data_IF_698071411195
#
_entry.id   IF_698071411195
#
_cell.length_a   1.000
_cell.length_b   1.000
_cell.length_c   1.000
_cell.angle_alpha   90.00
_cell.angle_beta   90.00
_cell.angle_gamma   90.00
#
_symmetry.space_group_name_H-M   'P 1'
#
loop_
_entity.id
_entity.type
_entity.pdbx_description
1 polymer ?
#
# COMPACT_ATOMS: atom_id res chain seq x y z
N UNK A 1 30.57 0.66 8.15
CA UNK A 1 29.39 0.94 7.32
C UNK A 1 28.30 0.12 7.99
N UNK A 2 27.74 0.16 9.32
CA UNK A 2 26.81 -0.93 9.86
C UNK A 2 25.94 0.33 9.78
N UNK A 3 24.36 0.18 8.67
CA UNK A 3 22.91 0.51 9.21
C UNK A 3 22.25 -1.27 9.02
N UNK A 4 22.48 -2.16 9.62
CA UNK A 4 21.28 -3.36 9.67
C UNK A 4 20.30 -2.42 10.06
N UNK A 5 19.35 -2.04 9.17
CA UNK A 5 17.52 -1.28 9.37
C UNK A 5 17.24 -3.20 10.32
N UNK A 6 17.36 -2.54 11.79
CA UNK A 6 16.55 -3.71 12.36
C UNK A 6 15.64 -3.89 12.68
N UNK A 7 14.83 -3.15 12.09
CA UNK A 7 12.90 -2.85 12.59
C UNK A 7 12.46 -3.43 10.99
N UNK A 8 11.17 -4.01 11.34
CA UNK A 8 10.26 -4.49 10.68
C UNK A 8 9.83 -3.42 9.72
N UNK A 9 9.18 -3.33 7.95
CA UNK A 9 8.84 -2.03 8.13
C UNK A 9 7.45 -1.58 8.64
N UNK A 10 6.79 -2.64 9.03
CA UNK A 10 5.76 -1.87 10.44
C UNK A 10 6.08 -1.19 11.27
N UNK A 11 7.31 -1.64 12.07
CA UNK A 11 7.57 -0.76 13.53
C UNK A 11 8.78 0.34 12.64
N UNK A 12 8.98 0.10 11.74
CA UNK A 12 9.19 1.70 11.28
C UNK A 12 8.08 2.66 11.02
N UNK A 13 7.07 2.26 10.39
CA UNK A 13 6.02 2.95 10.06
C UNK A 13 5.19 3.23 11.03
N UNK A 14 5.02 2.70 12.13
CA UNK A 14 4.77 2.81 13.41
C UNK A 14 5.24 3.77 14.54
N UNK A 15 6.50 4.03 14.44
CA UNK A 15 7.80 5.03 14.73
C UNK A 15 7.65 6.71 14.12
N UNK A 16 7.33 6.50 12.33
CA UNK A 16 6.78 7.58 11.93
C UNK A 16 5.48 8.33 12.25
N UNK A 17 4.72 7.07 12.94
CA UNK A 17 3.47 7.77 12.88
C UNK A 17 2.84 8.19 14.64
N UNK A 18 4.40 7.86 15.23
CA UNK A 18 4.44 8.27 17.14
C UNK A 18 5.47 9.53 16.39
N UNK A 19 6.23 9.94 15.66
CA UNK A 19 6.68 11.43 15.09
C UNK A 19 6.21 12.22 14.83
N UNK A 20 5.40 11.77 13.85
CA UNK A 20 4.42 13.09 13.25
C UNK A 20 2.91 13.32 13.06
N UNK A 21 2.40 11.69 14.02
CA UNK A 21 0.97 11.66 13.56
C UNK A 21 0.34 10.96 12.67
N UNK A 22 -0.20 10.08 12.94
CA UNK A 22 -1.08 9.14 12.18
C UNK A 22 -1.63 9.69 10.65
N UNK A 23 -2.35 11.05 10.88
CA UNK A 23 -2.78 11.45 9.63
C UNK A 23 -2.06 11.87 8.65
N UNK A 24 -0.91 12.66 8.86
CA UNK A 24 0.42 12.63 7.91
C UNK A 24 0.45 12.05 7.46
N UNK A 25 1.07 10.40 8.10
CA UNK A 25 1.54 9.12 7.58
C UNK A 25 0.67 8.86 6.25
N UNK A 26 -0.66 8.51 6.89
CA UNK A 26 -2.25 8.38 5.36
C UNK A 26 -2.06 8.76 4.69
N UNK A 27 -2.19 10.14 5.08
CA UNK A 27 -2.30 11.03 3.80
C UNK A 27 -0.86 10.90 2.80
N UNK A 28 0.19 10.56 2.90
CA UNK A 28 1.27 10.41 2.20
C UNK A 28 1.45 9.29 1.70
N UNK A 29 1.08 8.25 2.54
CA UNK A 29 0.73 6.89 1.94
C UNK A 29 -0.05 6.89 0.66
N UNK A 30 -1.23 7.77 0.85
CA UNK A 30 -2.31 7.77 -0.32
C UNK A 30 -1.31 9.02 -1.53
N UNK A 31 -1.41 9.88 -1.60
CA UNK A 31 -0.84 10.87 -2.34
C UNK A 31 0.53 9.61 -3.11
N UNK A 32 1.58 8.57 -2.42
CA UNK A 32 2.07 8.30 -3.27
C UNK A 32 1.62 7.04 -3.78
N UNK A 33 0.37 6.83 -3.40
CA UNK A 33 0.05 5.73 -3.98
C UNK A 33 -0.75 5.95 -5.41
N UNK A 34 -1.41 7.42 -4.93
CA UNK A 34 -2.19 7.81 -6.50
C UNK A 34 -1.00 8.40 -7.36
N UNK A 35 0.36 8.64 -7.26
CA UNK A 35 1.87 8.44 -7.86
C UNK A 35 2.02 9.93 -7.70
N UNK A 36 1.92 10.32 -7.43
CA UNK A 36 1.98 12.02 -6.20
C UNK A 36 3.88 11.67 -6.27
N UNK A 37 4.54 12.60 -6.85
CA UNK A 37 5.91 12.44 -5.95
C UNK A 37 6.40 12.31 -4.41
N UNK A 38 6.99 11.29 -4.75
CA UNK A 38 7.02 10.67 -3.65
C UNK A 38 8.15 11.26 -2.38
N UNK A 39 7.45 11.45 -1.37
CA UNK A 39 9.17 11.82 -0.38
C UNK A 39 9.84 10.94 0.01
N UNK A 40 11.26 10.92 -0.35
CA UNK A 40 12.17 10.18 -0.05
C UNK A 40 12.57 9.58 1.49
N UNK A 41 12.27 10.51 2.14
CA UNK A 41 12.20 10.04 3.64
C UNK A 41 10.92 9.03 3.91
N UNK A 42 9.39 9.58 3.47
CA UNK A 42 8.43 8.29 3.56
C UNK A 42 9.43 7.24 3.18
N UNK A 43 9.79 6.89 1.82
CA UNK A 43 10.04 5.67 1.28
C UNK A 43 10.86 5.04 2.30
N UNK A 44 11.86 5.51 2.67
CA UNK A 44 13.14 5.11 3.24
C UNK A 44 12.10 4.04 4.53
N UNK A 45 10.85 4.91 5.09
CA UNK A 45 10.35 4.71 6.38
C UNK A 45 9.38 3.49 5.88
N UNK A 46 9.32 3.29 4.55
CA UNK A 46 8.38 2.13 4.41
C UNK A 46 9.01 1.29 4.00
N UNK A 47 10.38 0.57 3.34
CA UNK A 47 10.67 0.23 2.35
C UNK A 47 12.42 -0.19 3.13
N UNK A 48 12.59 0.37 3.97
CA UNK A 48 14.35 0.98 5.04
C UNK A 48 15.33 0.51 3.55
N UNK A 49 16.16 -0.44 3.86
CA UNK A 49 17.28 0.16 2.29
C UNK A 49 17.13 -0.37 1.22
N UNK A 50 15.86 -1.03 1.03
CA UNK A 50 15.27 -1.41 -0.64
C UNK A 50 15.19 0.30 -1.41
N UNK A 51 14.58 1.20 -0.38
CA UNK A 51 14.28 2.45 -0.51
C UNK A 51 15.67 3.43 -1.66
N UNK A 52 16.78 3.17 -1.01
CA UNK A 52 17.58 3.45 -1.77
C UNK A 52 18.03 3.53 -3.45
N UNK A 53 17.54 2.22 -4.06
CA UNK A 53 17.93 1.71 -4.49
C UNK A 53 16.93 2.39 -6.15
N UNK A 54 15.14 2.46 -5.54
CA UNK A 54 14.50 3.37 -5.95
C UNK A 54 15.27 4.55 -6.25
N UNK A 55 15.30 5.62 -4.93
CA UNK A 55 15.67 6.97 -5.33
C UNK A 55 17.18 7.43 -5.85
N UNK A 56 17.96 6.09 -6.29
CA UNK A 56 18.73 6.29 -7.23
C UNK A 56 18.50 5.61 -8.62
N UNK A 57 17.19 5.54 -8.36
CA UNK A 57 16.63 5.45 -9.85
C UNK A 57 16.93 3.95 -10.39
N UNK A 58 17.37 2.93 -10.05
CA UNK A 58 17.36 1.60 -9.94
C UNK A 58 15.90 1.16 -10.30
N UNK A 59 15.57 -0.13 -10.84
CA UNK A 59 13.92 -0.94 -10.32
C UNK A 59 12.99 0.34 -10.55
N UNK A 60 13.36 0.77 -11.69
CA UNK A 60 12.43 1.71 -12.04
C UNK A 60 12.13 2.72 -11.66
N UNK A 61 13.16 3.50 -10.32
CA UNK A 61 12.99 4.32 -9.56
C UNK A 61 11.68 4.99 -9.32
N UNK A 62 11.57 6.27 -8.97
CA UNK A 62 10.08 6.65 -8.25
C UNK A 62 8.81 6.76 -9.55
N UNK A 63 9.01 6.64 -10.44
CA UNK A 63 7.81 6.36 -11.35
C UNK A 63 8.26 4.78 -11.41
N UNK A 64 8.53 4.05 -11.26
CA UNK A 64 7.86 2.59 -11.33
C UNK A 64 7.03 2.31 -10.42
N UNK A 65 6.32 0.66 -10.06
CA UNK A 65 5.83 0.21 -9.04
C UNK A 65 5.82 0.08 -7.87
N UNK A 66 7.01 0.24 -7.64
CA UNK A 66 7.53 0.21 -5.93
C UNK A 66 6.87 0.93 -4.86
N UNK A 67 7.15 2.29 -5.01
CA UNK A 67 6.41 3.10 -4.22
C UNK A 67 5.62 3.09 -3.52
N UNK A 68 4.10 2.61 -4.91
CA UNK A 68 2.48 2.74 -4.34
C UNK A 68 2.64 1.25 -4.31
N UNK A 69 3.69 0.22 -4.09
CA UNK A 69 3.45 -0.97 -3.25
C UNK A 69 3.47 -0.72 -1.91
N UNK A 70 4.53 -0.10 -1.71
CA UNK A 70 5.16 0.03 -0.47
C UNK A 70 4.10 1.14 0.02
N UNK A 71 3.83 2.17 -0.63
CA UNK A 71 2.51 2.73 0.28
C UNK A 71 1.35 2.27 0.82
N UNK A 72 1.08 1.37 -0.34
CA UNK A 72 -0.12 0.52 0.13
C UNK A 72 -0.22 -0.44 1.25
N UNK A 73 1.14 -1.08 1.22
CA UNK A 73 1.52 -1.80 2.65
C UNK A 73 1.69 -0.86 3.33
N UNK A 74 1.61 0.64 3.69
CA UNK A 74 1.59 1.55 4.69
C UNK A 74 0.38 1.63 5.18
N UNK A 75 -0.90 1.92 4.17
CA UNK A 75 -2.02 1.81 5.35
C UNK A 75 -2.85 0.79 4.84
N UNK A 76 -1.84 -0.97 4.87
CA UNK A 76 -2.50 -2.32 5.01
C UNK A 76 -2.01 -1.90 7.37
N UNK A 77 -0.88 -1.28 7.68
CA UNK A 77 -0.35 -1.27 8.74
C UNK A 77 -1.35 0.15 9.32
N UNK A 78 -1.47 0.80 8.70
CA UNK A 78 -2.19 2.29 9.49
C UNK A 78 -3.04 3.00 8.32
N UNK A 79 -4.38 2.22 8.21
CA UNK A 79 -5.35 2.70 7.47
C UNK A 79 -6.12 3.55 8.27
N UNK A 80 -6.80 4.72 7.81
CA UNK A 80 -8.04 5.51 7.60
C UNK A 80 -8.89 5.71 6.52
N UNK A 81 -10.43 5.75 6.51
CA UNK A 81 -10.63 6.05 5.50
C UNK A 81 -11.12 6.84 4.83
N UNK A 82 -9.94 8.22 4.93
CA UNK A 82 -9.12 9.34 3.98
C UNK A 82 -8.74 8.55 3.03
N UNK A 83 -8.10 7.64 2.96
CA UNK A 83 -7.08 7.15 2.10
C UNK A 83 -8.11 5.63 0.86
N UNK A 84 -9.82 6.10 1.05
CA UNK A 84 -10.06 5.14 0.54
C UNK A 84 -10.26 5.77 -1.14
N UNK A 85 -10.13 6.61 -1.42
CA UNK A 85 -9.96 7.37 -2.89
C UNK A 85 -8.72 6.65 -3.53
N UNK A 86 -7.72 7.19 -3.21
CA UNK A 86 -6.77 6.27 -3.61
C UNK A 86 -6.52 5.32 -3.65
N UNK A 87 -7.64 3.93 -2.94
CA UNK A 87 -6.91 2.67 -3.22
C UNK A 87 -8.04 2.38 -4.35
N UNK A 88 -9.50 2.69 -4.23
CA UNK A 88 -10.52 2.62 -5.27
C UNK A 88 -9.58 3.36 -7.10
N UNK A 89 -8.61 4.65 -7.12
CA UNK A 89 -8.08 5.06 -8.31
C UNK A 89 -7.17 3.88 -8.67
N UNK A 90 -6.67 2.92 -8.01
CA UNK A 90 -5.66 1.74 -8.00
C UNK A 90 -6.70 0.49 -8.62
N UNK A 91 -7.76 0.64 -8.82
CA UNK A 91 -8.66 -0.57 -9.48
C UNK A 91 -7.85 -1.19 -11.00
N UNK A 92 -7.17 -0.46 -11.55
CA UNK A 92 -6.44 -0.60 -13.07
C UNK A 92 -5.09 0.09 -13.04
N UNK A 93 -4.22 -0.44 -12.05
CA UNK A 93 -3.61 -0.27 -11.75
C UNK A 93 -2.24 -0.88 -12.49
N UNK A 94 -1.09 -0.52 -13.38
CA UNK A 94 -0.74 -1.86 -14.78
C UNK A 94 0.02 -3.12 -13.68
N UNK A 95 0.61 -2.30 -12.26
CA UNK A 95 1.48 -3.43 -11.47
C UNK A 95 0.62 -4.43 -10.59
N UNK A 96 0.15 -5.51 -11.23
CA UNK A 96 -0.20 -6.80 -10.07
C UNK A 96 -0.20 -6.58 -8.42
N UNK A 97 0.94 -6.35 -8.46
CA UNK A 97 1.32 -5.91 -7.39
C UNK A 97 0.55 -5.07 -6.41
N UNK A 98 0.53 -3.84 -6.80
CA UNK A 98 -0.19 -2.67 -6.01
C UNK A 98 -1.66 -2.92 -5.92
N UNK A 99 -2.33 -3.86 -7.11
CA UNK A 99 -3.43 -4.37 -6.96
C UNK A 99 -3.88 -5.54 -5.82
N UNK A 100 -2.91 -6.61 -5.52
CA UNK A 100 -2.80 -7.28 -4.30
C UNK A 100 -2.78 -6.85 -3.04
N UNK A 101 -1.85 -5.37 -3.62
CA UNK A 101 -1.41 -5.01 -2.24
C UNK A 101 -2.38 -3.73 -1.55
N UNK A 102 -3.79 -3.21 -2.48
CA UNK A 102 -4.93 -2.76 -1.99
C UNK A 102 -6.09 -3.80 -1.91
N UNK A 103 -6.14 -5.17 -2.49
CA UNK A 103 -6.88 -5.97 -2.07
C UNK A 103 -6.85 -6.63 -0.80
N UNK A 104 -5.33 -6.48 -0.65
CA UNK A 104 -5.03 -6.66 1.30
C UNK A 104 -5.39 -5.75 2.30
N UNK A 105 -5.57 -4.65 1.67
CA UNK A 105 -5.78 -3.42 2.73
C UNK A 105 -7.53 -3.51 3.21
N UNK A 106 -8.14 -3.15 2.09
CA UNK A 106 -9.77 -3.53 1.95
C UNK A 106 -9.83 -4.80 3.06
N UNK A 107 -9.20 -5.84 2.81
CA UNK A 107 -9.24 -6.86 3.47
C UNK A 107 -9.29 -6.70 5.20
N UNK A 108 -7.97 -6.42 5.40
CA UNK A 108 -7.53 -6.42 6.36
C UNK A 108 -8.27 -4.81 7.63
N UNK A 109 -9.12 -3.80 6.62
CA UNK A 109 -9.61 -2.92 6.97
C UNK A 109 -11.33 -2.46 6.67
N UNK A 110 -11.70 -3.38 6.26
CA UNK A 110 -13.38 -3.95 5.96
C UNK A 110 -13.63 -3.10 5.12
N UNK A 111 -12.77 -2.45 4.10
CA UNK A 111 -13.43 -0.71 3.08
C UNK A 111 -14.48 -1.50 2.25
N UNK A 112 -15.67 -1.40 2.65
CA UNK A 112 -17.32 -1.54 1.80
C UNK A 112 -17.20 -0.83 0.62
N UNK A 113 -16.62 0.28 0.18
CA UNK A 113 -16.80 0.96 -1.02
C UNK A 113 -15.70 0.19 -2.12
N UNK A 114 -14.70 -0.47 -1.65
CA UNK A 114 -14.15 -1.17 -2.82
C UNK A 114 -15.27 -2.89 -3.22
N UNK A 115 -15.65 -3.14 -2.77
CA UNK A 115 -16.65 -4.11 -2.83
C UNK A 115 -16.74 -4.61 -4.00
N UNK A 116 -17.71 -3.53 -5.04
CA UNK A 116 -17.68 -3.46 -6.67
C UNK A 116 -16.31 -4.46 -7.26
N UNK A 117 -14.96 -3.67 -6.84
CA UNK A 117 -13.58 -3.63 -7.24
C UNK A 117 -13.12 -5.03 -7.01
N UNK A 118 -13.51 -5.77 -5.69
CA UNK A 118 -12.82 -6.61 -4.90
C UNK A 118 -13.57 -8.22 -6.27
N UNK A 119 -14.87 -7.68 -6.60
CA UNK A 119 -15.58 -8.68 -6.99
C UNK A 119 -15.15 -8.90 -8.60
N UNK A 120 -14.84 -7.62 -9.22
CA UNK A 120 -13.83 -7.64 -10.78
C UNK A 120 -13.44 -8.01 -11.03
N UNK A 121 -11.95 -7.80 -9.76
CA UNK A 121 -10.74 -8.68 -9.21
C UNK A 121 -10.39 -9.89 -8.91
N UNK A 122 -11.62 -10.68 -8.93
CA UNK A 122 -11.94 -12.02 -9.01
C UNK A 122 -11.77 -13.06 -10.37
N UNK A 123 -11.87 -12.47 -11.42
CA UNK A 123 -11.70 -12.49 -12.67
C UNK A 123 -10.32 -11.66 -13.25
N UNK A 124 -9.20 -11.32 -12.39
CA UNK A 124 -8.02 -10.79 -12.71
C UNK A 124 -7.13 -11.70 -13.32
N UNK A 125 -6.42 -11.02 -14.47
CA UNK A 125 -5.29 -11.80 -14.80
C UNK A 125 -4.28 -12.69 -14.24
N UNK A 126 -4.07 -12.27 -13.04
CA UNK A 126 -3.05 -12.54 -12.47
C UNK A 126 -3.92 -13.33 -11.31
N UNK A 127 -3.51 -14.44 -10.90
CA UNK A 127 -3.96 -15.08 -9.93
C UNK A 127 -3.89 -14.76 -8.71
N UNK A 128 -2.91 -14.28 -8.23
CA UNK A 128 -2.23 -13.46 -6.41
C UNK A 128 -3.29 -12.36 -6.62
N UNK A 129 -4.14 -11.89 -7.36
CA UNK A 129 -4.69 -10.76 -7.15
C UNK A 129 -6.11 -11.12 -7.31
N UNK A 130 -6.45 -12.70 -7.97
CA UNK A 130 -7.84 -13.25 -7.65
C UNK A 130 -8.12 -13.50 -6.12
N UNK A 131 -6.65 -14.36 -6.12
CA UNK A 131 -7.21 -14.78 -4.54
C UNK A 131 -6.97 -14.06 -3.34
N UNK A 132 -6.33 -12.79 -3.81
CA UNK A 132 -6.64 -11.47 -2.25
C UNK A 132 -7.76 -11.07 -2.31
N UNK A 133 -8.33 -10.70 -3.91
CA UNK A 133 -10.32 -10.06 -4.17
C UNK A 133 -11.00 -11.37 -3.02
N UNK A 134 -11.06 -12.77 -3.48
CA UNK A 134 -11.70 -13.60 -2.69
C UNK A 134 -11.52 -13.67 -1.38
N UNK A 135 -10.35 -13.27 -0.76
CA UNK A 135 -10.73 -13.20 0.42
C UNK A 135 -10.75 -12.09 1.12
N UNK A 136 -10.65 -10.84 0.51
CA UNK A 136 -11.27 -9.51 0.75
C UNK A 136 -12.82 -9.66 1.06
N UNK A 137 -13.32 -9.90 0.12
CA UNK A 137 -14.38 -10.36 -0.26
C UNK A 137 -15.38 -11.26 0.79
N UNK A 138 -14.68 -12.00 1.45
CA UNK A 138 -15.06 -13.33 2.69
C UNK A 138 -14.92 -12.30 3.57
N UNK A 139 -13.79 -11.43 4.15
CA UNK A 139 -13.81 -10.38 4.69
C UNK A 139 -14.95 -9.56 5.06
N UNK A 140 -15.18 -8.57 4.07
CA UNK A 140 -16.34 -8.21 3.69
C UNK A 140 -17.60 -8.28 4.26
N UNK A 141 -18.01 -9.81 3.75
CA UNK A 141 -19.35 -10.17 4.07
C UNK A 141 -19.40 -10.98 5.66
N UNK A 142 -18.38 -11.41 6.18
CA UNK A 142 -18.69 -11.58 7.69
C UNK A 142 -19.48 -10.89 8.53
N UNK A 143 -20.40 -10.77 9.12
CA UNK A 143 -21.08 -9.79 9.63
C UNK A 143 -20.75 -10.27 11.19
N UNK A 144 -19.94 -9.13 11.52
CA UNK A 144 -20.12 -9.48 12.90
C UNK A 144 -21.40 -8.91 13.43
#
# INVERSE_FOLDING_TARGET
>A
MSERWGMTPRQSLLAEVERRGRMSVVLDCARVLDGDVADGELLVVLAGPAAHAVLAGRVGGLSGPWPRVWAARGLLHVFHPVATPALLGRASDPAWRVREMVAKVVAAHRVLEATAVMVAWTNDSTPRVRRAAERALARLADVA
#
